data_IF_712435888907
#
_entry.id   IF_712435888907
#
_cell.length_a   1.000
_cell.length_b   1.000
_cell.length_c   1.000
_cell.angle_alpha   90.00
_cell.angle_beta   90.00
_cell.angle_gamma   90.00
#
_symmetry.space_group_name_H-M   'P 1'
#
loop_
_entity.id
_entity.type
_entity.pdbx_description
1 polymer ?
#
# COMPACT_ATOMS: atom_id res chain seq x y z
N UNK A 1 2.61 -27.30 -6.28
CA UNK A 1 1.68 -26.40 -5.33
C UNK A 1 2.03 -26.04 -4.28
N UNK A 2 3.43 -25.79 -3.80
CA UNK A 2 3.93 -24.87 -2.97
C UNK A 2 4.29 -23.76 -3.44
N UNK A 3 4.89 -23.33 -4.75
CA UNK A 3 4.94 -21.90 -5.63
C UNK A 3 3.58 -20.96 -5.63
N UNK A 4 2.61 -21.69 -5.68
CA UNK A 4 1.50 -21.11 -6.45
C UNK A 4 0.86 -20.77 -4.32
N UNK A 5 0.89 -21.07 -3.53
CA UNK A 5 0.37 -20.89 -2.05
C UNK A 5 1.14 -19.41 -1.52
N UNK A 6 2.23 -20.16 -2.15
CA UNK A 6 3.56 -18.70 -1.42
C UNK A 6 3.17 -17.16 -1.93
N UNK A 7 2.98 -17.88 -4.18
CA UNK A 7 2.05 -16.52 -4.37
C UNK A 7 1.14 -15.73 -3.89
N UNK A 8 0.01 -16.65 -3.88
CA UNK A 8 -1.05 -15.92 -3.31
C UNK A 8 -1.00 -15.37 -1.69
N UNK A 9 0.46 -15.74 -1.04
CA UNK A 9 0.44 -15.29 0.12
C UNK A 9 0.84 -13.57 0.01
N UNK A 10 1.67 -13.36 -1.17
CA UNK A 10 2.13 -11.94 -1.47
C UNK A 10 1.01 -11.01 -1.87
N UNK A 11 0.14 -11.57 -2.70
CA UNK A 11 -0.98 -11.12 -3.33
C UNK A 11 -1.86 -10.87 -2.39
N UNK A 12 -2.12 -11.38 -1.42
CA UNK A 12 -3.40 -11.02 -0.52
C UNK A 12 -2.88 -10.47 0.37
N UNK A 13 -1.28 -10.41 0.88
CA UNK A 13 -0.65 -9.20 2.05
C UNK A 13 -0.40 -7.88 1.51
N UNK A 14 0.26 -8.11 -0.03
CA UNK A 14 1.00 -7.07 0.03
C UNK A 14 -0.14 -6.49 -1.76
N UNK A 15 -0.35 -6.91 -2.49
CA UNK A 15 -1.15 -6.66 -3.65
C UNK A 15 -2.24 -5.86 -3.69
N UNK A 16 -3.01 -6.44 -3.03
CA UNK A 16 -4.36 -6.25 -2.44
C UNK A 16 -4.64 -4.88 -2.02
N UNK A 17 -3.73 -4.64 -0.87
CA UNK A 17 -3.28 -3.62 -0.24
C UNK A 17 -3.09 -2.51 -1.13
N UNK A 18 -2.23 -2.44 -1.91
CA UNK A 18 -1.83 -1.22 -3.13
C UNK A 18 -2.98 -1.22 -4.16
N UNK A 19 -3.28 -2.42 -4.10
CA UNK A 19 -4.64 -2.04 -5.37
C UNK A 19 -5.67 -1.12 -4.83
N UNK A 20 -6.29 -1.70 -3.54
CA UNK A 20 -7.19 -0.97 -2.67
C UNK A 20 -7.13 -0.08 -2.27
N UNK A 21 -6.05 0.48 -1.66
CA UNK A 21 -5.25 1.68 -0.74
C UNK A 21 -5.11 2.90 -1.95
N UNK A 22 -4.11 1.89 -2.47
CA UNK A 22 -3.32 3.31 -4.32
C UNK A 22 -3.67 3.48 -5.14
N UNK A 23 -4.80 2.51 -5.45
CA UNK A 23 -5.61 2.23 -6.92
C UNK A 23 -3.97 2.33 -7.59
N UNK A 24 -3.18 0.78 -7.62
CA UNK A 24 -1.78 0.67 -8.28
C UNK A 24 -2.01 0.05 -9.81
N UNK A 25 -3.05 -0.91 -9.90
CA UNK A 25 -4.07 -1.47 -11.05
C UNK A 25 -4.50 -0.23 -12.04
N UNK A 26 -4.57 0.78 -11.70
CA UNK A 26 -5.30 2.15 -12.28
C UNK A 26 -4.99 2.94 -12.93
N UNK A 27 -3.26 2.69 -12.12
CA UNK A 27 -2.01 3.83 -12.68
C UNK A 27 -1.82 3.59 -13.54
N UNK A 28 -1.90 4.63 -14.58
CA UNK A 28 -1.43 4.38 -16.07
C UNK A 28 0.13 4.69 -16.42
N UNK A 29 0.66 5.17 -15.16
CA UNK A 29 1.93 5.67 -15.47
C UNK A 29 2.69 4.25 -15.84
N UNK A 30 2.84 4.41 -17.06
CA UNK A 30 4.07 3.16 -17.79
C UNK A 30 5.39 3.69 -18.31
N UNK A 31 6.04 4.85 -18.00
CA UNK A 31 7.03 5.30 -18.39
C UNK A 31 8.37 4.91 -17.74
N UNK A 32 9.44 4.48 -19.08
CA UNK A 32 10.86 4.17 -18.21
C UNK A 32 10.54 3.19 -16.46
N UNK A 33 11.75 3.54 -15.91
CA UNK A 33 11.55 2.78 -14.36
C UNK A 33 10.04 3.51 -13.15
N UNK A 34 9.13 4.33 -13.84
CA UNK A 34 8.45 5.48 -12.97
C UNK A 34 7.25 4.13 -12.69
N UNK A 35 6.96 2.62 -13.05
CA UNK A 35 5.96 1.83 -12.08
C UNK A 35 6.77 1.29 -11.56
N UNK A 36 8.04 1.01 -11.59
CA UNK A 36 8.72 0.33 -10.18
C UNK A 36 9.02 1.36 -9.27
N UNK A 37 9.93 2.63 -9.52
CA UNK A 37 9.90 3.42 -8.86
C UNK A 37 8.59 3.75 -7.97
N UNK A 38 7.19 3.92 -8.56
CA UNK A 38 5.97 3.99 -7.55
C UNK A 38 5.68 3.11 -6.61
N UNK A 39 5.82 1.37 -7.37
CA UNK A 39 5.97 0.71 -6.55
C UNK A 39 6.36 0.53 -5.36
N UNK A 40 7.65 1.01 -5.27
CA UNK A 40 8.38 0.84 -4.23
C UNK A 40 8.08 2.41 -3.06
N UNK A 41 8.17 3.20 -3.69
CA UNK A 41 7.66 4.65 -2.57
C UNK A 41 5.97 3.93 -2.42
N UNK A 42 5.07 3.58 -3.17
CA UNK A 42 3.88 3.29 -2.00
C UNK A 42 4.67 2.10 -1.53
N UNK A 43 5.37 0.88 -1.40
CA UNK A 43 5.32 0.00 -0.54
C UNK A 43 6.18 0.47 0.37
N UNK A 44 6.76 1.78 0.54
CA UNK A 44 7.15 1.84 1.37
C UNK A 44 6.63 2.87 2.41
N UNK A 45 5.69 3.49 2.06
CA UNK A 45 4.79 4.67 2.24
C UNK A 45 3.50 2.76 3.08
N UNK A 46 3.40 2.35 2.96
CA UNK A 46 2.76 0.98 3.59
C UNK A 46 3.14 1.09 4.58
N UNK A 47 4.53 0.52 4.40
CA UNK A 47 5.30 0.07 5.65
C UNK A 47 5.43 1.09 6.92
N UNK A 48 5.54 2.43 6.76
CA UNK A 48 5.25 3.34 6.99
C UNK A 48 4.24 3.78 7.94
N UNK A 49 2.90 3.32 7.19
CA UNK A 49 1.43 3.70 7.55
C UNK A 49 0.75 3.10 8.68
N UNK A 50 0.92 1.98 7.91
CA UNK A 50 0.71 0.66 8.79
C UNK A 50 0.85 0.15 10.13
N UNK A 51 1.72 0.16 10.58
CA UNK A 51 1.83 -0.16 12.43
C UNK A 51 1.51 1.27 12.85
N UNK A 52 0.70 2.70 12.28
CA UNK A 52 1.07 3.82 13.04
C UNK A 52 -0.43 3.17 14.21
N UNK A 53 -0.50 3.49 14.93
CA UNK A 53 -1.99 3.52 15.49
C UNK A 53 -2.38 5.38 15.22
N UNK A 54 -3.20 4.83 14.62
CA UNK A 54 -4.27 6.39 14.46
C UNK A 54 -5.91 6.48 14.50
N UNK A 55 -6.58 7.24 15.28
CA UNK A 55 -7.93 7.36 15.61
C UNK A 55 -8.38 6.72 16.68
N UNK A 56 -9.66 6.60 17.10
CA UNK A 56 -10.05 5.71 18.61
C UNK A 56 -9.60 4.14 18.56
N UNK A 57 -9.02 4.41 19.50
CA UNK A 57 -8.37 2.83 19.72
C UNK A 57 -7.50 2.11 18.96
N UNK A 58 -7.04 3.06 18.49
CA UNK A 58 -5.92 3.17 16.87
C UNK A 58 -6.52 2.42 15.68
N UNK A 59 -7.90 2.15 15.80
CA UNK A 59 -8.54 1.74 14.89
C UNK A 59 -9.12 2.92 13.60
N UNK A 60 -7.95 3.36 12.56
CA UNK A 60 -8.49 3.89 11.41
C UNK A 60 -8.49 3.13 10.71
N UNK A 61 -9.39 4.13 9.13
CA UNK A 61 -9.05 3.10 7.71
C UNK A 61 -7.85 3.66 7.03
N UNK A 62 -6.91 2.78 6.57
CA UNK A 62 -6.01 3.10 6.00
C UNK A 62 -5.28 4.43 4.99
N UNK A 63 -7.00 4.81 4.18
CA UNK A 63 -7.09 5.69 3.33
C UNK A 63 -7.35 6.82 4.36
N UNK A 64 -7.80 6.87 5.40
CA UNK A 64 -7.65 7.83 6.40
C UNK A 64 -6.48 7.89 7.09
N UNK A 65 -5.40 7.23 7.67
CA UNK A 65 -4.33 7.19 7.71
C UNK A 65 -3.37 7.54 7.26
N UNK A 66 -3.00 7.24 5.67
CA UNK A 66 -2.31 8.13 4.49
C UNK A 66 -2.96 9.88 4.55
N UNK A 67 -4.27 9.94 4.37
CA UNK A 67 -4.73 11.62 4.58
C UNK A 67 -4.18 11.97 5.64
N UNK A 68 -4.52 11.35 7.00
CA UNK A 68 -3.87 12.22 8.19
C UNK A 68 -2.75 12.29 7.89
N UNK A 69 -1.33 11.50 7.80
CA UNK A 69 -0.06 11.32 7.57
C UNK A 69 0.29 12.88 6.81
N UNK A 70 -0.26 12.99 5.71
CA UNK A 70 -0.28 13.69 4.48
C UNK A 70 -0.51 15.07 4.93
N UNK A 71 -1.18 15.29 6.24
CA UNK A 71 -1.56 17.19 6.46
C UNK A 71 -1.21 17.32 7.83
N UNK A 72 0.02 16.20 8.74
CA UNK A 72 0.36 16.69 9.73
C UNK A 72 1.70 17.77 9.57
N UNK A 73 1.19 18.60 9.25
CA UNK A 73 1.96 19.47 9.29
C UNK A 73 2.66 20.90 10.18
#
# INVERSE_FOLDING_TARGET
>A
AQAARAHWGIENRLHWMLDVNFAEDASSICKDFAPENLSLLKKMVLNLVRPVPMGKNGKMSMRIKRKAAAWDD
#
